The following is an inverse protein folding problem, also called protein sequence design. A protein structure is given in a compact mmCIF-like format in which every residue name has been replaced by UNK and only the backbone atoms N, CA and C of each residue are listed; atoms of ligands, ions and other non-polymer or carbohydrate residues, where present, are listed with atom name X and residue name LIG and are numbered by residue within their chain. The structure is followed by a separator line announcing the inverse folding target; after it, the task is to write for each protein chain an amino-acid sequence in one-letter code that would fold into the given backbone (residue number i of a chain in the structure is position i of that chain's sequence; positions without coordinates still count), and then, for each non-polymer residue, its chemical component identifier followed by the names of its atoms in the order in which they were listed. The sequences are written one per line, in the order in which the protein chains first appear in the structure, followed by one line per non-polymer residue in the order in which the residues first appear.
data_IF_092580056227
#
_entry.id   IF_092580056227
#
_cell.length_a   1.000
_cell.length_b   1.000
_cell.length_c   1.000
_cell.angle_alpha   90.00
_cell.angle_beta   90.00
_cell.angle_gamma   90.00
#
_symmetry.space_group_name_H-M   'P 1'
#
loop_
_entity.id
_entity.type
_entity.pdbx_description
1 polymer ?
#
# COMPACT_ATOMS: atom_id res chain seq x y z
N UNK A 1 -6.91 -6.40 -10.90
CA UNK A 1 -5.81 -7.18 -9.88
C UNK A 1 -6.39 -8.76 -9.90
N UNK A 2 -7.47 -9.51 -10.57
CA UNK A 2 -7.83 -10.63 -10.39
C UNK A 2 -7.45 -11.32 -11.22
N UNK A 3 -7.60 -10.81 -12.99
CA UNK A 3 -7.43 -11.18 -13.78
C UNK A 3 -6.13 -10.78 -14.25
N UNK A 4 -5.71 -11.95 -15.82
CA UNK A 4 -4.50 -12.09 -16.01
C UNK A 4 -3.71 -10.99 -16.26
N UNK A 5 -2.55 -10.06 -16.10
CA UNK A 5 -2.07 -9.09 -16.28
C UNK A 5 -2.27 -8.24 -14.94
N UNK A 6 -3.11 -8.90 -14.19
CA UNK A 6 -4.00 -8.14 -12.61
C UNK A 6 -2.23 -7.54 -11.68
N UNK A 7 -1.60 -8.17 -12.31
CA UNK A 7 0.15 -7.53 -11.26
C UNK A 7 0.55 -5.84 -11.39
N UNK A 8 0.17 -5.48 -12.87
CA UNK A 8 0.37 -4.13 -12.57
C UNK A 8 -0.48 -3.79 -12.29
N UNK A 9 -1.72 -4.03 -12.22
CA UNK A 9 -3.06 -3.37 -11.32
C UNK A 9 -2.81 -3.15 -10.15
N UNK A 10 -2.10 -4.45 -9.26
CA UNK A 10 -1.67 -4.20 -8.39
C UNK A 10 -0.27 -3.23 -7.64
N UNK A 11 0.78 -3.36 -9.12
CA UNK A 11 1.79 -2.14 -8.55
C UNK A 11 1.28 -0.77 -8.63
N UNK A 12 0.55 -0.30 -9.75
CA UNK A 12 -0.47 1.23 -10.00
C UNK A 12 -0.84 1.51 -8.22
N UNK A 13 -1.80 0.44 -8.12
CA UNK A 13 -2.56 0.84 -7.04
C UNK A 13 -1.01 0.80 -5.76
N UNK A 14 -0.01 0.20 -5.13
CA UNK A 14 0.29 0.26 -5.04
C UNK A 14 1.31 1.48 -4.78
N UNK A 15 1.41 2.35 -6.16
CA UNK A 15 2.08 3.75 -6.32
C UNK A 15 1.40 4.45 -5.75
N UNK A 16 -0.06 4.41 -6.30
CA UNK A 16 -1.25 5.63 -5.57
C UNK A 16 -1.20 5.71 -3.77
N UNK A 17 -1.15 4.76 -3.28
CA UNK A 17 -1.14 4.41 -1.67
C UNK A 17 0.16 5.17 -1.09
N UNK A 18 1.17 4.77 -2.33
CA UNK A 18 2.71 5.56 -1.58
C UNK A 18 2.93 7.38 -1.60
N UNK A 19 1.55 7.59 -2.90
CA UNK A 19 1.71 9.27 -2.31
C UNK A 19 0.48 9.73 -1.78
N UNK A 20 0.05 8.67 -1.23
CA UNK A 20 -1.36 9.12 0.04
C UNK A 20 -1.11 8.92 1.53
N UNK A 21 0.66 8.17 1.63
CA UNK A 21 0.76 7.64 2.60
C UNK A 21 0.45 7.97 3.79
N UNK A 22 0.80 9.25 4.27
CA UNK A 22 0.27 10.26 5.54
C UNK A 22 -1.02 10.34 5.61
N UNK A 23 -2.18 10.63 4.42
CA UNK A 23 -3.83 10.63 4.74
C UNK A 23 -4.00 9.23 5.01
N UNK A 24 -3.72 8.35 4.43
CA UNK A 24 -3.92 7.18 5.00
C UNK A 24 -3.09 6.56 6.70
N UNK A 25 -1.92 7.17 7.18
CA UNK A 25 -2.08 6.52 8.49
C UNK A 25 -2.44 7.58 9.29
N UNK A 26 -3.32 9.00 8.81
CA UNK A 26 -3.92 9.82 10.23
C UNK A 26 -5.18 9.25 9.49
N UNK A 27 -5.87 7.97 8.75
CA UNK A 27 -7.12 7.84 9.20
C UNK A 27 -6.92 6.10 10.04
N UNK A 28 -5.90 5.53 10.32
CA UNK A 28 -5.56 4.48 10.09
C UNK A 28 -5.41 3.59 11.64
N UNK A 29 -6.29 4.21 12.90
CA UNK A 29 -6.80 4.35 13.99
C UNK A 29 -5.19 5.07 14.88
N UNK A 30 -5.81 5.72 15.84
CA UNK A 30 -5.10 6.39 17.06
C UNK A 30 -3.94 5.45 17.75
N UNK A 31 -2.79 5.98 17.67
CA UNK A 31 -1.73 5.26 18.63
C UNK A 31 -1.02 4.45 18.21
N UNK A 32 -1.40 4.06 16.45
CA UNK A 32 -0.64 3.52 15.71
C UNK A 32 0.91 3.80 15.88
N UNK A 33 1.48 4.99 16.08
CA UNK A 33 3.13 5.06 16.43
C UNK A 33 3.71 4.72 17.40
N UNK A 34 3.04 4.12 18.62
CA UNK A 34 3.53 2.66 19.25
C UNK A 34 3.75 1.75 18.52
N UNK A 35 2.98 1.27 17.55
CA UNK A 35 2.73 0.10 16.50
C UNK A 35 3.85 0.12 15.49
N UNK A 36 3.82 1.04 14.74
CA UNK A 36 4.18 0.91 13.41
C UNK A 36 5.82 1.66 13.53
N UNK A 37 6.54 0.68 14.15
CA UNK A 37 8.46 1.16 14.46
C UNK A 37 9.05 0.94 13.71
N UNK A 38 9.00 -0.14 12.64
CA UNK A 38 9.72 -0.72 12.25
C UNK A 38 10.25 -1.97 12.21
N UNK A 39 10.19 -2.24 13.91
CA UNK A 39 10.75 -3.71 14.54
C UNK A 39 9.58 -4.47 14.48
N UNK A 40 9.08 -5.71 15.15
CA UNK A 40 7.95 -6.34 15.02
C UNK A 40 7.13 -6.53 13.48
N UNK A 41 7.94 -7.25 12.88
CA UNK A 41 7.21 -7.33 11.81
C UNK A 41 5.73 -5.79 11.18
N UNK A 42 6.13 -5.16 11.72
CA UNK A 42 6.17 -4.03 10.88
C UNK A 42 7.13 -2.51 10.70
N UNK A 43 6.48 -2.01 9.78
CA UNK A 43 7.30 -0.65 8.74
C UNK A 43 7.31 -0.10 10.19
N UNK A 44 8.09 1.09 9.49
CA UNK A 44 7.85 2.42 10.09
C UNK A 44 6.55 3.91 9.72
N UNK A 45 6.44 4.23 10.80
CA UNK A 45 5.15 5.10 10.45
C UNK A 45 5.21 6.14 9.31
N UNK A 46 6.74 6.79 9.29
CA UNK A 46 6.54 7.19 8.60
C UNK A 46 7.05 7.34 6.98
N UNK A 47 7.69 5.97 6.68
CA UNK A 47 8.28 5.77 5.35
C UNK A 47 7.25 4.74 4.72
N UNK A 48 6.96 5.15 3.94
CA UNK A 48 6.43 3.90 2.83
C UNK A 48 6.87 2.79 2.52
N UNK A 49 6.66 1.64 2.53
CA UNK A 49 7.45 0.46 1.72
C UNK A 49 6.44 -0.63 1.53
N UNK A 50 7.35 -1.36 0.11
CA UNK A 50 6.34 -2.82 -0.21
C UNK A 50 7.03 -3.97 -0.65
N UNK A 51 6.80 -4.57 -0.79
CA UNK A 51 7.50 -5.92 -0.99
C UNK A 51 6.66 -7.09 -1.19
N UNK A 52 6.91 -8.11 -1.94
CA UNK A 52 6.85 -9.31 -2.08
C UNK A 52 7.44 -10.17 -1.00
N UNK A 53 6.23 -10.91 0.06
CA UNK A 53 6.48 -11.66 0.90
C UNK A 53 7.68 -11.61 2.27
N UNK A 54 7.34 -9.71 2.15
CA UNK A 54 8.00 -9.03 3.05
C UNK A 54 7.35 -8.71 4.16
N UNK A 55 7.30 -9.05 5.30
CA UNK A 55 6.59 -8.92 6.52
C UNK A 55 7.00 -7.25 7.09
N UNK A 56 8.02 -7.06 7.44
CA UNK A 56 8.21 -5.26 7.18
C UNK A 56 8.03 -4.25 6.87
N UNK A 57 7.27 -4.53 5.79
CA UNK A 57 6.91 -3.47 4.75
C UNK A 57 5.53 -3.07 5.21
N UNK A 58 5.30 -1.38 4.48
CA UNK A 58 3.74 -1.47 4.51
C UNK A 58 2.79 -2.15 3.78
N UNK A 59 2.90 -2.00 2.76
CA UNK A 59 2.48 -3.15 1.68
C UNK A 59 2.64 -4.63 1.32
N UNK A 60 2.16 -5.37 1.74
CA UNK A 60 2.99 -7.06 1.20
C UNK A 60 1.73 -7.36 -0.11
N UNK A 61 3.04 -8.06 -0.79
CA UNK A 61 2.36 -9.09 -1.90
C UNK A 61 2.69 -10.46 -1.67
N UNK A 62 1.47 -11.40 -1.95
CA UNK A 62 1.67 -12.72 -1.66
C UNK A 62 2.91 -13.61 -2.64
N UNK A 63 3.37 -14.37 -2.47
CA UNK A 63 4.41 -14.97 -3.15
C UNK A 63 3.92 -15.71 -4.30
N UNK A 64 2.83 -16.09 -3.90
CA UNK A 64 1.53 -16.76 -4.75
C UNK A 64 1.29 -15.84 -6.06
N UNK A 65 0.86 -14.56 -5.42
CA UNK A 65 0.53 -13.83 -6.03
C UNK A 65 1.71 -12.74 -7.56
N UNK A 66 2.52 -12.92 -6.64
CA UNK A 66 3.50 -12.70 -7.67
C UNK A 66 3.96 -13.67 -8.53
N UNK A 67 3.64 -14.87 -8.53
CA UNK A 67 3.89 -16.02 -9.47
C UNK A 67 2.87 -16.03 -10.82
N UNK A 68 2.00 -15.77 -9.56
CA UNK A 68 0.25 -16.26 -10.69
C UNK A 68 0.46 -14.88 -11.72
N UNK A 69 0.88 -13.57 -11.17
CA UNK A 69 0.69 -12.24 -11.70
C UNK A 69 -0.33 -11.57 -12.01
N UNK A 70 -0.98 -12.18 -10.77
CA UNK A 70 -2.66 -11.41 -10.87
C UNK A 70 -3.09 -12.43 -8.99
N UNK A 71 -3.85 -11.62 -8.53
CA UNK A 71 -3.99 -11.51 -6.85
C UNK A 71 -4.64 -10.70 -6.50
N UNK A 72 -4.30 -10.22 -4.89
CA UNK A 72 -4.22 -9.14 -4.07
C UNK A 72 -2.90 -8.63 -3.94
N UNK A 73 -2.87 -7.52 -2.69
CA UNK A 73 -2.23 -7.08 -1.86
C UNK A 73 -2.29 -6.88 -0.44
N UNK A 74 -1.98 -6.63 0.33
CA UNK A 74 -2.28 -6.21 1.89
C UNK A 74 -1.50 -5.04 2.30
N UNK A 75 -2.70 -4.42 2.64
CA UNK A 75 -2.08 -2.80 3.37
C UNK A 75 -1.68 -3.11 4.93
N UNK A 76 -0.87 -2.83 5.35
CA UNK A 76 -0.19 -3.74 6.72
C UNK A 76 -0.38 -2.34 7.76
N UNK A 77 -0.39 -1.06 7.40
CA UNK A 77 -0.66 -0.18 7.99
C UNK A 77 -1.84 0.46 8.94
N UNK A 78 -3.22 -0.29 8.73
CA UNK A 78 -4.15 -0.13 9.50
C UNK A 78 -3.72 -0.68 10.96
N UNK A 79 -4.45 -0.04 12.17
CA UNK A 79 -4.56 -0.25 13.85
C UNK A 79 -5.69 -1.23 13.78
N UNK A 80 -5.43 -2.47 15.14
CA UNK A 80 -6.26 -2.78 15.40
C UNK A 80 -7.69 -2.18 15.84
N UNK A 81 -7.75 -0.99 15.89
CA UNK A 81 -8.70 0.00 16.49
C UNK A 81 -9.09 0.66 15.06
N UNK A 82 -8.68 0.61 14.16
CA UNK A 82 -9.41 1.36 12.66
C UNK A 82 -10.60 1.36 13.00
N UNK A 83 -11.08 2.24 11.95
CA UNK A 83 -12.95 1.80 11.83
C UNK A 83 -12.87 1.32 10.31
N UNK A 84 -13.62 0.40 10.05
CA UNK A 84 -13.78 -0.27 8.72
C UNK A 84 -14.15 0.26 7.83
N UNK A 85 -15.31 1.22 7.89
CA UNK A 85 -15.51 1.91 6.56
C UNK A 85 -14.59 3.10 6.23
N UNK A 86 -14.14 3.66 7.43
CA UNK A 86 -13.08 4.34 7.13
C UNK A 86 -12.03 3.98 6.42
N UNK A 87 -11.29 2.82 6.61
CA UNK A 87 -10.27 2.35 5.78
C UNK A 87 -10.40 1.71 4.63
N UNK A 88 -11.35 1.27 4.24
CA UNK A 88 -11.94 0.67 3.36
C UNK A 88 -12.53 1.49 2.47
N UNK A 89 -13.30 2.27 2.34
CA UNK A 89 -13.29 3.84 1.78
C UNK A 89 -12.21 4.50 1.00
N UNK A 90 -11.46 4.44 1.89
CA UNK A 90 -10.13 5.10 1.48
C UNK A 90 -8.62 4.36 0.52
N UNK A 91 -9.35 3.18 0.77
CA UNK A 91 -8.15 1.86 0.36
C UNK A 91 -9.25 2.10 -1.14
N UNK A 92 -10.58 2.27 -1.62
CA UNK A 92 -11.09 2.37 -2.52
C UNK A 92 -11.06 3.73 -3.45
N UNK A 93 -10.94 4.73 -2.49
CA UNK A 93 -10.68 6.08 -3.21
C UNK A 93 -9.08 5.91 -3.83
N UNK A 94 -8.16 6.18 -3.32
CA UNK A 94 -7.01 6.08 -3.73
C UNK A 94 -6.96 4.50 -4.98
N UNK A 95 -7.20 3.95 -4.33
CA UNK A 95 -6.73 2.57 -5.56
C UNK A 95 -8.22 2.48 -7.03
N UNK A 96 -9.05 3.32 -6.34
CA UNK A 96 -9.87 3.06 -7.94
C UNK A 96 -10.61 4.70 -8.47
N UNK A 97 -10.65 5.34 -7.99
CA UNK A 97 -10.99 7.32 -8.17
C UNK A 97 -10.05 8.27 -8.21
N UNK A 98 -9.39 7.95 -7.63
CA UNK A 98 -7.99 9.19 -7.68
C UNK A 98 -6.95 8.52 -8.48
N UNK A 99 -6.69 9.90 -9.34
CA UNK A 99 -5.28 9.73 -10.34
C UNK A 99 -4.51 10.82 -9.94
N UNK A 100 -3.28 10.45 -9.37
CA UNK A 100 -2.44 11.47 -9.55
C UNK A 100 -1.87 12.65 -10.45
N UNK A 101 -1.24 13.31 -10.53
CA UNK A 101 -0.48 13.97 -11.64
C UNK A 101 0.77 13.41 -12.44
N UNK A 102 0.70 13.03 -13.57
CA UNK A 102 1.66 12.22 -14.47
C UNK A 102 3.36 12.97 -13.93
N UNK A 103 3.46 13.68 -12.91
CA UNK A 103 4.81 14.38 -12.48
C UNK A 103 4.85 13.61 -11.27
N UNK A 104 3.75 13.32 -9.99
CA UNK A 104 3.84 12.83 -9.35
C UNK A 104 4.28 11.21 -9.09
N UNK A 105 2.90 10.79 -10.39
CA UNK A 105 3.24 9.01 -10.31
C UNK A 105 4.71 9.06 -11.22
N UNK A 106 5.43 9.58 -11.77
CA UNK A 106 7.06 9.30 -12.37
C UNK A 106 7.92 9.61 -11.61
N UNK A 107 7.37 10.36 -10.37
CA UNK A 107 8.70 10.59 -9.32
C UNK A 107 8.37 9.25 -8.61
N UNK A 108 7.26 9.06 -8.19
CA UNK A 108 7.01 7.59 -7.14
C UNK A 108 7.34 6.44 -8.14
N UNK A 109 6.99 6.42 -9.27
CA UNK A 109 7.35 4.99 -9.53
C UNK A 109 9.15 5.06 -9.51
N UNK A 110 9.84 5.83 -9.60
CA UNK A 110 11.19 5.53 -9.57
C UNK A 110 11.95 5.81 -8.38
N UNK A 111 10.84 6.32 -7.38
CA UNK A 111 11.29 5.99 -5.26
C UNK A 111 10.96 4.73 -4.96
N UNK A 112 10.11 3.89 -5.93
CA UNK A 112 9.58 2.50 -5.22
C UNK A 112 10.59 1.76 -6.14
N UNK A 113 10.93 1.93 -7.03
CA UNK A 113 11.44 1.07 -8.21
C UNK A 113 10.51 0.38 -8.97
N UNK A 114 9.26 0.97 -9.26
CA UNK A 114 8.36 0.37 -9.67
C UNK A 114 8.41 0.65 -11.20
N UNK A 115 8.23 -0.72 -12.12
CA UNK A 115 7.75 -0.82 -13.34
C UNK A 115 6.55 -0.52 -13.66
N UNK A 116 5.84 0.92 -13.78
CA UNK A 116 4.58 1.02 -13.66
C UNK A 116 4.09 1.39 -14.87
#
# INVERSE_FOLDING_TARGET
MREDGGFDVIKKAILNLSLRHDLHIAAYGEGNERRLTGLHETASISDFSWGVANRGCSIRVGRETEAKGKGYLEDRRPASNMDPYTVTALLAETTILWEPTLEAEALAAKKLALKV
#
